data_IF_836459943367
#
_entry.id   IF_836459943367
#
_cell.length_a   1.000
_cell.length_b   1.000
_cell.length_c   1.000
_cell.angle_alpha   90.00
_cell.angle_beta   90.00
_cell.angle_gamma   90.00
#
_symmetry.space_group_name_H-M   'P 1'
#
loop_
_entity.id
_entity.type
_entity.pdbx_description
1 polymer ?
#
# COMPACT_ATOMS: atom_id res chain seq x y z
N UNK A 1 -1.06 5.52 -10.02
CA UNK A 1 -0.09 4.27 -8.69
C UNK A 1 -1.45 4.47 -8.36
N UNK A 2 -1.81 3.68 -7.40
CA UNK A 2 -2.92 2.57 -7.49
C UNK A 2 -2.42 2.58 -5.76
N UNK A 3 -2.85 3.27 -4.49
CA UNK A 3 -2.53 2.76 -3.04
C UNK A 3 -2.73 1.67 -2.69
N UNK A 4 -2.18 0.93 -1.85
CA UNK A 4 -2.38 -0.42 -1.62
C UNK A 4 -2.31 -0.11 0.30
N UNK A 5 -2.83 -1.46 0.61
CA UNK A 5 -2.29 -1.47 2.26
C UNK A 5 -3.03 -0.16 3.17
N UNK A 6 -2.21 0.08 4.37
CA UNK A 6 -2.44 0.93 5.02
C UNK A 6 -3.08 2.15 4.10
N UNK A 7 -2.54 3.20 3.54
CA UNK A 7 -2.73 3.38 2.33
C UNK A 7 -3.83 3.87 1.63
N UNK A 8 -4.14 3.02 1.36
CA UNK A 8 -5.45 2.66 0.73
C UNK A 8 -6.80 2.69 1.95
N UNK A 9 -6.37 2.51 3.07
CA UNK A 9 -7.53 2.11 4.11
C UNK A 9 -7.83 3.40 4.53
N UNK A 10 -6.78 4.56 4.59
CA UNK A 10 -7.13 5.68 5.21
C UNK A 10 -7.75 6.28 3.85
N UNK A 11 -7.69 6.14 2.67
CA UNK A 11 -8.43 6.54 1.48
C UNK A 11 -9.61 6.18 1.72
N UNK A 12 -10.04 5.01 1.55
CA UNK A 12 -11.30 4.23 1.83
C UNK A 12 -12.24 4.84 2.73
N UNK A 13 -11.68 4.75 4.27
CA UNK A 13 -12.66 5.08 5.02
C UNK A 13 -12.74 6.50 5.72
N UNK A 14 -11.32 7.36 5.04
CA UNK A 14 -11.45 8.95 5.41
C UNK A 14 -10.76 9.28 6.73
N UNK A 15 -9.87 8.44 6.80
CA UNK A 15 -9.47 7.98 8.67
C UNK A 15 -8.38 9.10 9.27
N UNK A 16 -9.35 9.80 9.77
CA UNK A 16 -8.22 11.19 10.54
C UNK A 16 -7.01 10.34 11.10
N UNK A 17 -5.85 9.64 10.64
CA UNK A 17 -4.62 9.42 10.98
C UNK A 17 -3.66 10.94 10.68
N UNK A 18 -2.40 10.29 11.31
CA UNK A 18 -0.90 11.41 10.99
C UNK A 18 -0.91 10.60 9.41
N UNK A 19 -0.19 11.12 8.62
CA UNK A 19 0.26 10.73 7.13
C UNK A 19 1.20 9.65 7.34
N UNK A 20 0.89 8.70 6.63
CA UNK A 20 1.91 7.93 6.45
C UNK A 20 3.28 8.02 6.36
N UNK A 21 4.45 7.51 6.66
CA UNK A 21 5.78 8.13 6.39
C UNK A 21 6.26 7.30 4.80
N UNK A 22 5.70 6.44 4.76
CA UNK A 22 6.48 5.88 3.62
C UNK A 22 4.63 4.47 3.42
N UNK A 23 3.89 5.44 2.79
CA UNK A 23 2.86 4.54 2.06
C UNK A 23 3.00 3.86 0.86
N UNK A 24 2.31 2.77 1.07
CA UNK A 24 2.45 1.77 0.00
C UNK A 24 1.52 1.83 -1.54
N UNK A 25 2.75 1.85 -2.74
CA UNK A 25 1.64 1.77 -3.69
C UNK A 25 1.44 0.35 -4.86
N UNK A 26 0.71 0.46 -5.94
CA UNK A 26 1.59 -0.43 -7.58
C UNK A 26 1.68 0.76 -8.11
N UNK A 27 3.05 0.49 -8.56
CA UNK A 27 3.35 0.84 -9.67
C UNK A 27 3.76 -0.18 -11.29
N UNK A 28 3.52 0.15 -12.15
CA UNK A 28 3.50 -0.68 -13.13
C UNK A 28 5.55 -0.21 -14.09
N UNK A 29 5.79 0.32 -13.50
CA UNK A 29 7.31 0.75 -13.37
C UNK A 29 8.50 0.10 -12.91
N UNK A 30 7.65 -0.82 -11.51
CA UNK A 30 8.70 -2.10 -11.14
C UNK A 30 7.89 -3.30 -11.04
N UNK A 31 9.22 -4.35 -11.68
CA UNK A 31 9.07 -5.62 -11.13
C UNK A 31 9.24 -6.55 -9.62
N UNK A 32 9.48 -5.71 -9.30
CA UNK A 32 9.77 -6.23 -8.05
C UNK A 32 9.73 -4.81 -6.66
N UNK A 33 9.41 -5.33 -5.39
CA UNK A 33 9.07 -4.73 -4.10
C UNK A 33 10.21 -3.52 -4.33
N UNK A 34 10.24 -1.56 -4.31
CA UNK A 34 11.41 -1.40 -4.00
C UNK A 34 10.81 -0.41 -3.10
N UNK A 35 11.63 0.00 -2.00
CA UNK A 35 11.68 0.63 -0.87
C UNK A 35 12.54 2.01 -1.12
N UNK A 36 11.75 3.36 -1.28
CA UNK A 36 12.30 4.53 -1.44
C UNK A 36 12.10 5.43 0.36
N UNK A 37 12.87 6.65 0.11
CA UNK A 37 12.77 7.35 1.88
C UNK A 37 11.02 7.75 1.88
N UNK A 38 10.29 7.71 0.61
CA UNK A 38 9.30 8.38 0.71
C UNK A 38 7.95 7.33 0.29
N UNK A 39 8.10 6.13 -0.11
CA UNK A 39 7.03 5.46 -0.57
C UNK A 39 7.72 3.69 -0.62
N UNK A 40 6.73 3.12 -0.75
CA UNK A 40 6.73 1.57 -0.95
C UNK A 40 6.37 0.89 -2.23
N UNK A 41 7.06 0.63 -2.99
CA UNK A 41 6.42 0.49 -4.49
C UNK A 41 6.09 -0.58 -4.64
N UNK A 42 5.12 -1.58 -5.00
CA UNK A 42 5.03 -3.06 -5.58
C UNK A 42 4.67 -3.35 -6.95
N UNK A 43 5.30 -3.98 -7.39
CA UNK A 43 4.77 -4.44 -8.74
C UNK A 43 3.28 -5.05 -8.62
N UNK A 44 2.91 -4.52 -10.23
CA UNK A 44 1.26 -4.43 -10.67
C UNK A 44 0.64 -6.23 -10.40
N UNK A 45 1.60 -7.03 -10.63
CA UNK A 45 0.85 -8.27 -10.09
C UNK A 45 1.23 -8.64 -8.71
N UNK A 46 1.65 -7.99 -7.65
CA UNK A 46 1.29 -8.38 -6.33
C UNK A 46 0.23 -8.97 -5.92
N UNK A 47 -0.32 -9.94 -4.89
CA UNK A 47 -1.55 -10.33 -4.47
C UNK A 47 -1.97 -9.99 -3.39
N UNK A 48 -3.36 -9.09 -3.70
CA UNK A 48 -3.96 -8.26 -3.12
C UNK A 48 -5.31 -8.43 -3.12
N UNK A 49 -6.51 -8.82 -2.18
CA UNK A 49 -7.61 -8.76 -2.33
C UNK A 49 -8.14 -7.48 -2.13
N UNK A 50 -8.92 -6.51 -2.90
CA UNK A 50 -9.73 -5.43 -3.20
C UNK A 50 -10.20 -5.39 -2.19
N UNK A 51 -10.65 -5.27 -1.02
CA UNK A 51 -11.13 -5.55 0.42
C UNK A 51 -10.69 -5.42 1.51
N UNK A 52 -11.62 -4.57 2.18
CA UNK A 52 -10.63 -3.65 3.61
C UNK A 52 -9.94 -4.76 4.07
N UNK A 53 -10.13 -5.65 4.51
CA UNK A 53 -9.46 -6.97 5.11
C UNK A 53 -7.76 -7.24 3.99
N UNK A 54 -8.96 -7.64 2.69
CA UNK A 54 -7.40 -7.64 2.15
C UNK A 54 -6.25 -6.70 2.39
N UNK A 55 -6.48 -5.31 1.86
CA UNK A 55 -5.34 -4.36 2.51
C UNK A 55 -5.04 -4.49 3.82
N UNK A 56 -5.78 -4.54 5.19
CA UNK A 56 -5.48 -4.82 6.19
C UNK A 56 -4.30 -6.05 6.20
N UNK A 57 -4.53 -7.45 5.31
CA UNK A 57 -3.73 -8.68 5.52
C UNK A 57 -2.43 -8.28 4.83
N UNK A 58 -2.77 -7.10 4.22
CA UNK A 58 -1.65 -6.80 3.11
C UNK A 58 -0.67 -5.79 3.73
N UNK A 59 -1.20 -5.08 4.18
CA UNK A 59 -0.41 -4.11 4.99
C UNK A 59 0.30 -4.46 6.11
N UNK A 60 -0.85 -5.76 6.90
CA UNK A 60 0.11 -6.26 8.37
C UNK A 60 1.36 -7.10 7.69
N UNK A 61 1.62 -7.68 6.96
CA UNK A 61 2.85 -8.59 6.46
C UNK A 61 3.74 -7.74 5.29
N UNK A 62 3.21 -6.64 5.17
CA UNK A 62 4.66 -5.99 4.06
C UNK A 62 4.51 -4.72 4.85
N UNK A 63 4.26 -3.70 5.94
CA UNK A 63 4.21 -2.21 6.02
C UNK A 63 4.54 -2.71 7.04
N UNK A 64 6.08 -2.14 7.47
CA UNK A 64 6.27 -2.44 8.97
C UNK A 64 6.61 -0.53 9.05
#
# INVERSE_FOLDING_TARGET
MVTIGYARLVELLALRVRPLRTPAAISGSVNRRIDTPTQALFPRGVAIEDSIVGHLEFALRHEV
#
